data_IF_402478808223
#
_entry.id   IF_402478808223
#
_cell.length_a   1.000
_cell.length_b   1.000
_cell.length_c   1.000
_cell.angle_alpha   90.00
_cell.angle_beta   90.00
_cell.angle_gamma   90.00
#
_symmetry.space_group_name_H-M   'P 1'
#
loop_
_entity.id
_entity.type
_entity.pdbx_description
1 polymer ?
#
# COMPACT_ATOMS: atom_id res chain seq x y z
N UNK A 1 -2.32 -11.44 11.21
CA UNK A 1 -2.37 -11.19 9.85
C UNK A 1 -2.79 -12.01 9.22
N UNK A 2 -3.98 -11.46 8.55
CA UNK A 2 -4.96 -11.77 7.80
C UNK A 2 -5.43 -11.44 6.82
N UNK A 3 -4.44 -10.98 6.09
CA UNK A 3 -4.51 -10.03 4.88
C UNK A 3 -4.15 -10.99 3.87
N UNK A 4 -5.05 -10.14 2.64
CA UNK A 4 -5.33 -10.68 1.40
C UNK A 4 -4.43 -10.33 0.11
N UNK A 5 -3.86 -11.23 -0.52
CA UNK A 5 -2.51 -10.93 -1.34
C UNK A 5 -3.39 -10.38 -2.40
N UNK A 6 -3.21 -8.80 -3.06
CA UNK A 6 -3.45 -8.22 -3.78
C UNK A 6 -2.22 -7.97 -5.03
N UNK A 7 -2.02 -7.91 -6.55
CA UNK A 7 -1.42 -7.69 -7.49
C UNK A 7 -0.40 -6.64 -7.06
N UNK A 8 0.54 -6.76 -7.17
CA UNK A 8 1.72 -5.64 -7.25
C UNK A 8 1.54 -4.62 -9.03
N UNK A 9 1.88 -3.49 -8.63
CA UNK A 9 1.80 -2.79 -10.03
C UNK A 9 3.07 -2.72 -9.95
N UNK A 10 3.70 -3.20 -11.69
CA UNK A 10 4.87 -3.21 -11.87
C UNK A 10 5.35 -2.18 -12.37
N UNK A 11 7.02 -1.58 -12.85
CA UNK A 11 7.26 -0.70 -13.72
C UNK A 11 7.08 -0.15 -14.95
N UNK A 12 7.04 1.69 -14.69
CA UNK A 12 6.13 1.85 -16.03
C UNK A 12 4.62 2.54 -16.43
N UNK A 13 4.44 1.99 -14.70
CA UNK A 13 2.77 2.43 -14.46
C UNK A 13 2.52 3.85 -14.07
N UNK A 14 2.26 4.60 -14.71
CA UNK A 14 2.08 5.90 -14.55
C UNK A 14 1.63 6.11 -12.95
N UNK A 15 0.78 5.38 -12.25
CA UNK A 15 0.55 5.03 -10.58
C UNK A 15 1.48 5.30 -9.44
N UNK A 16 2.74 4.82 -10.07
CA UNK A 16 3.83 4.70 -9.25
C UNK A 16 4.69 6.03 -9.42
N UNK A 17 4.41 6.95 -10.43
CA UNK A 17 5.24 8.58 -10.49
C UNK A 17 3.72 9.49 -9.88
N UNK A 18 2.55 8.80 -9.01
CA UNK A 18 1.82 9.52 -8.38
C UNK A 18 2.32 9.91 -7.26
N UNK A 19 2.17 10.88 -6.47
CA UNK A 19 2.69 10.76 -4.97
C UNK A 19 0.83 10.33 -3.94
N UNK A 20 1.36 9.53 -2.65
CA UNK A 20 0.23 9.25 -2.27
C UNK A 20 0.02 10.15 -1.31
N UNK A 21 -1.40 10.76 -1.48
CA UNK A 21 -2.18 11.42 -0.75
C UNK A 21 -1.84 11.04 1.02
N UNK A 22 -2.02 12.10 1.69
CA UNK A 22 -1.83 12.20 3.02
C UNK A 22 -2.36 11.00 3.87
N UNK A 23 -2.16 10.10 5.04
CA UNK A 23 -2.66 9.57 6.18
C UNK A 23 -2.93 10.65 7.19
N UNK A 24 -4.79 10.84 6.97
CA UNK A 24 -5.10 11.70 8.23
C UNK A 24 -5.84 10.61 9.31
N UNK A 25 -6.41 9.43 9.06
CA UNK A 25 -7.02 8.67 10.20
C UNK A 25 -6.12 7.28 9.97
N UNK A 26 -6.02 6.75 10.78
CA UNK A 26 -5.00 5.37 11.50
C UNK A 26 -6.45 4.54 12.60
N UNK A 27 -7.12 4.65 10.97
CA UNK A 27 -8.73 3.12 11.27
C UNK A 27 -8.25 1.42 11.08
N UNK A 28 -9.43 1.09 11.38
CA UNK A 28 -8.74 -0.31 10.84
C UNK A 28 -9.20 -0.89 9.36
N UNK A 29 -9.50 0.14 8.35
CA UNK A 29 -9.20 -0.05 6.55
C UNK A 29 -7.96 0.31 6.77
N UNK A 30 -7.17 1.08 7.11
CA UNK A 30 -5.42 1.69 7.24
C UNK A 30 -4.95 0.26 7.71
N UNK A 31 -5.22 -0.87 9.04
CA UNK A 31 -4.43 -1.58 9.34
C UNK A 31 -5.18 -2.61 8.43
N UNK A 32 -6.10 -3.37 7.83
CA UNK A 32 -6.39 -4.09 6.59
C UNK A 32 -5.80 -3.92 5.40
N UNK A 33 -5.46 -2.49 5.07
CA UNK A 33 -4.22 -2.21 3.70
C UNK A 33 -3.14 -2.67 4.22
N UNK A 34 -2.52 -2.34 5.43
CA UNK A 34 -0.75 -2.51 5.83
C UNK A 34 -1.19 -4.52 5.89
N UNK A 35 -2.25 -5.15 6.30
CA UNK A 35 -2.32 -6.55 6.53
C UNK A 35 -2.49 -7.07 4.91
N UNK A 36 -2.80 -6.59 4.24
CA UNK A 36 -3.19 -6.58 2.60
C UNK A 36 -1.37 -6.91 2.25
N UNK A 37 -0.84 -5.48 2.35
CA UNK A 37 0.87 -5.26 1.80
C UNK A 37 1.55 -5.87 2.17
N UNK A 38 1.69 -6.59 3.83
CA UNK A 38 2.61 -7.84 4.10
C UNK A 38 2.44 -9.15 3.75
N UNK A 39 0.89 -9.22 3.20
CA UNK A 39 1.06 -10.88 2.62
C UNK A 39 1.07 -10.67 1.23
N UNK A 40 0.95 -9.54 0.43
CA UNK A 40 1.55 -9.26 -0.81
C UNK A 40 3.11 -9.13 -0.96
N UNK A 41 3.55 -8.50 -0.28
CA UNK A 41 5.39 -8.30 0.15
C UNK A 41 5.86 -9.87 0.77
N UNK A 42 5.45 -10.77 1.33
CA UNK A 42 5.84 -11.93 1.29
C UNK A 42 5.22 -12.52 0.51
N UNK A 43 4.01 -13.02 -0.41
CA UNK A 43 3.73 -13.45 -1.53
C UNK A 43 4.89 -13.45 -2.57
N UNK A 44 5.29 -12.39 -3.13
CA UNK A 44 6.08 -11.82 -3.50
C UNK A 44 7.68 -12.59 -3.50
N UNK A 45 7.73 -12.78 -2.37
CA UNK A 45 9.32 -12.85 -1.69
C UNK A 45 10.11 -11.64 -1.81
N UNK A 46 9.35 -10.30 -1.11
CA UNK A 46 9.47 -8.98 -1.56
C UNK A 46 10.61 -8.71 -0.06
N UNK A 47 11.05 -7.13 -0.05
CA UNK A 47 12.10 -6.75 0.87
C UNK A 47 10.85 -5.43 1.62
N UNK A 48 10.11 -5.27 0.46
CA UNK A 48 9.33 -3.82 1.04
C UNK A 48 8.16 -3.49 -0.57
N UNK A 49 7.11 -3.12 -0.08
CA UNK A 49 6.08 -2.76 -1.06
C UNK A 49 5.31 -1.25 -0.68
N UNK A 50 5.04 -0.23 -1.40
CA UNK A 50 4.18 0.82 -1.01
C UNK A 50 2.92 0.72 -1.72
N UNK A 51 1.89 1.61 -0.82
CA UNK A 51 0.40 1.26 -1.08
C UNK A 51 0.13 1.73 -2.65
N UNK A 52 0.78 2.60 -3.56
CA UNK A 52 0.59 2.47 -4.76
C UNK A 52 0.61 1.35 -5.87
N UNK A 53 1.37 0.43 -5.12
CA UNK A 53 2.10 -0.62 -5.69
C UNK A 53 1.07 -1.67 -5.81
N UNK A 54 -0.10 -1.83 -5.09
CA UNK A 54 -1.02 -2.94 -4.95
C UNK A 54 -2.44 -2.18 -4.94
N UNK A 55 -2.46 -1.21 -5.45
CA UNK A 55 -3.58 -0.25 -6.10
C UNK A 55 -4.00 0.50 -4.69
N UNK A 56 -3.31 1.76 -4.33
CA UNK A 56 -3.98 3.03 -4.04
C UNK A 56 -4.70 3.47 -5.31
N UNK A 57 -6.30 3.52 -4.88
CA UNK A 57 -7.35 4.49 -4.83
C UNK A 57 -7.83 4.81 -3.28
N UNK A 58 -7.02 4.62 -2.44
CA UNK A 58 -7.49 5.20 -1.00
C UNK A 58 -7.34 6.59 -1.38
N UNK A 59 -8.38 6.80 -0.98
CA UNK A 59 -8.74 8.26 -0.78
C UNK A 59 -7.75 8.89 0.51
N UNK A 60 -6.71 9.03 0.25
CA UNK A 60 -5.29 9.60 1.90
C UNK A 60 -4.57 9.00 2.47
N UNK A 61 -3.70 8.81 2.04
CA UNK A 61 -2.61 7.87 2.74
C UNK A 61 -1.36 8.07 2.50
N UNK A 62 -0.10 9.03 3.05
CA UNK A 62 1.12 9.34 3.31
C UNK A 62 1.63 9.96 4.66
N UNK A 63 2.84 9.35 5.11
CA UNK A 63 3.38 9.20 6.40
C UNK A 63 3.95 10.94 6.74
N UNK A 64 4.00 11.93 7.61
CA UNK A 64 4.78 12.67 7.47
C UNK A 64 5.49 12.84 9.03
N UNK A 65 6.24 12.32 9.28
CA UNK A 65 6.55 12.84 10.90
C UNK A 65 7.29 13.89 10.65
N UNK A 66 7.63 14.50 12.16
CA UNK A 66 7.66 15.49 12.44
C UNK A 66 8.88 15.65 12.53
#
# INVERSE_FOLDING_TARGET
>A
MSGQVRPITLVGTPVLHQPCRTVENFDAALAELADDMFASMYAAEGVGLAANQIGSSFPGALLRER
#
